data_IF_061462737869
#
_entry.id   IF_061462737869
#
_cell.length_a   1.000
_cell.length_b   1.000
_cell.length_c   1.000
_cell.angle_alpha   90.00
_cell.angle_beta   90.00
_cell.angle_gamma   90.00
#
_symmetry.space_group_name_H-M   'P 1'
#
loop_
_entity.id
_entity.type
_entity.pdbx_description
1 polymer ?
#
# COMPACT_ATOMS: atom_id res chain seq x y z
N UNK A 1 16.92 16.00 10.84
CA UNK A 1 16.40 16.85 10.18
C UNK A 1 14.91 16.36 9.56
N UNK A 2 13.96 17.44 9.87
CA UNK A 2 12.58 17.52 9.29
C UNK A 2 12.53 18.27 7.99
N UNK A 3 12.15 17.48 6.68
CA UNK A 3 12.41 18.35 5.77
C UNK A 3 10.90 18.28 5.04
N UNK A 4 10.76 19.51 4.57
CA UNK A 4 9.36 20.37 4.40
C UNK A 4 9.30 20.59 2.97
N UNK A 5 10.34 20.57 2.21
CA UNK A 5 10.23 21.41 0.96
C UNK A 5 10.83 19.95 -0.55
N UNK A 6 9.63 20.14 -1.71
CA UNK A 6 9.80 19.01 -2.42
C UNK A 6 10.74 19.38 -3.21
N UNK A 7 11.52 20.14 -3.47
CA UNK A 7 13.01 20.65 -3.97
C UNK A 7 14.27 19.85 -3.05
N UNK A 8 14.35 19.85 -2.23
CA UNK A 8 14.81 19.05 -1.27
C UNK A 8 14.87 17.38 -1.15
N UNK A 9 12.97 16.89 -1.07
CA UNK A 9 12.66 15.53 -0.98
C UNK A 9 12.91 15.04 -2.42
N UNK A 10 12.62 15.50 -3.54
CA UNK A 10 13.73 15.33 -5.09
C UNK A 10 15.05 15.31 -4.82
N UNK A 11 15.83 16.00 -4.17
CA UNK A 11 17.00 15.85 -4.24
C UNK A 11 17.63 14.37 -3.33
N UNK A 12 16.65 14.20 -2.21
CA UNK A 12 16.76 12.63 -1.43
C UNK A 12 16.43 11.56 -2.07
N UNK A 13 15.13 11.79 -3.03
CA UNK A 13 14.45 10.54 -3.40
C UNK A 13 15.26 9.62 -4.97
N UNK A 14 15.66 10.96 -5.68
CA UNK A 14 15.98 10.97 -6.47
C UNK A 14 17.33 11.40 -7.48
N UNK A 15 17.89 12.37 -7.46
CA UNK A 15 18.94 12.88 -7.41
C UNK A 15 20.55 12.13 -7.09
N UNK A 16 20.18 12.05 -5.52
CA UNK A 16 21.35 11.53 -4.34
C UNK A 16 20.54 10.08 -4.31
N UNK A 17 19.58 9.79 -4.50
CA UNK A 17 19.72 8.12 -4.05
C UNK A 17 19.93 7.68 -3.78
N UNK A 18 21.23 7.16 -4.39
CA UNK A 18 22.28 6.28 -4.38
C UNK A 18 23.50 6.76 -2.71
N UNK A 19 23.12 7.59 -2.51
CA UNK A 19 23.52 8.47 -0.95
C UNK A 19 22.94 8.36 0.11
N UNK A 20 22.00 7.36 -0.07
CA UNK A 20 20.96 7.25 1.19
C UNK A 20 20.25 5.84 1.32
N UNK A 21 20.16 5.64 2.84
CA UNK A 21 19.63 4.19 2.98
C UNK A 21 18.36 4.37 3.93
N UNK A 22 17.44 3.20 3.69
CA UNK A 22 16.57 3.59 5.05
C UNK A 22 17.15 3.83 6.63
N UNK A 23 15.86 4.61 7.19
CA UNK A 23 16.60 4.98 8.42
C UNK A 23 16.00 3.70 9.50
N UNK A 24 16.64 3.74 10.66
CA UNK A 24 16.94 2.63 11.78
C UNK A 24 15.57 1.79 11.67
N UNK A 25 13.85 2.95 11.61
CA UNK A 25 12.79 2.28 12.11
C UNK A 25 12.01 1.35 11.03
N UNK A 26 12.50 1.62 9.70
CA UNK A 26 12.11 0.59 8.66
C UNK A 26 13.55 -0.56 9.03
N UNK A 27 14.48 -0.46 9.05
CA UNK A 27 15.11 -1.70 9.34
C UNK A 27 14.87 -2.01 10.01
N UNK A 28 14.17 -2.29 11.03
CA UNK A 28 13.20 -3.09 12.62
C UNK A 28 12.33 -3.87 11.81
N UNK A 29 11.69 -3.26 11.06
CA UNK A 29 11.09 -4.06 10.07
C UNK A 29 11.32 -5.29 9.64
N UNK A 30 12.33 -5.36 9.32
CA UNK A 30 13.19 -6.79 9.43
C UNK A 30 12.52 -8.00 9.95
N UNK A 31 12.53 -7.88 11.10
CA UNK A 31 12.25 -8.34 12.32
C UNK A 31 11.01 -9.52 12.14
N UNK A 32 9.67 -8.78 11.05
CA UNK A 32 8.82 -9.42 10.52
C UNK A 32 8.71 -9.78 8.82
N UNK A 33 9.54 -8.58 7.97
CA UNK A 33 9.13 -8.95 6.16
C UNK A 33 10.52 -9.53 6.09
N UNK A 34 11.60 -9.95 7.11
CA UNK A 34 13.00 -10.25 6.44
C UNK A 34 13.96 -9.44 5.76
N UNK A 35 14.05 -9.84 4.51
CA UNK A 35 14.60 -9.25 3.76
C UNK A 35 13.99 -8.91 2.17
N UNK A 36 12.36 -8.45 2.41
CA UNK A 36 11.84 -8.13 1.06
C UNK A 36 11.76 -6.92 0.47
N UNK A 37 11.50 -6.73 -0.54
CA UNK A 37 11.52 -5.02 -1.17
C UNK A 37 11.14 -3.78 0.12
N UNK A 38 10.78 -3.78 1.21
CA UNK A 38 10.37 -3.05 2.04
C UNK A 38 11.66 -2.60 2.92
N UNK A 39 12.57 -4.04 2.98
CA UNK A 39 13.58 -3.55 3.86
C UNK A 39 14.60 -3.62 3.36
N UNK A 40 14.75 -4.38 2.26
CA UNK A 40 15.92 -4.42 1.18
C UNK A 40 16.85 -3.82 0.86
N UNK A 41 18.23 -3.56 0.67
CA UNK A 41 18.88 -2.64 0.54
C UNK A 41 20.12 -2.55 -0.60
N UNK A 42 20.33 -1.56 -1.28
CA UNK A 42 21.59 -1.53 -2.36
C UNK A 42 21.15 -2.77 -3.60
N UNK A 43 22.48 -3.11 -4.22
CA UNK A 43 21.60 -3.82 -5.23
C UNK A 43 21.06 -5.16 -5.30
N UNK A 44 21.00 -5.83 -3.87
CA UNK A 44 19.79 -6.89 -3.53
C UNK A 44 18.53 -6.69 -3.77
N UNK A 45 18.20 -4.97 -3.37
CA UNK A 45 17.03 -4.66 -3.58
C UNK A 45 16.55 -4.28 -4.76
N UNK A 46 17.43 -3.82 -5.85
CA UNK A 46 17.32 -3.09 -7.29
C UNK A 46 17.28 -4.88 -8.07
N UNK A 47 17.67 -6.08 -7.51
CA UNK A 47 17.61 -6.99 -7.89
C UNK A 47 16.09 -7.85 -7.76
N UNK A 48 15.80 -7.80 -6.28
CA UNK A 48 14.60 -8.44 -6.21
C UNK A 48 13.36 -7.73 -6.76
N UNK A 49 13.62 -5.97 -6.89
CA UNK A 49 12.91 -4.86 -7.62
C UNK A 49 12.52 -5.76 -8.60
N UNK A 50 13.45 -5.72 -9.92
CA UNK A 50 13.64 -6.20 -11.65
C UNK A 50 12.72 -7.30 -11.23
N UNK A 51 12.83 -8.83 -10.32
CA UNK A 51 12.23 -10.02 -10.51
C UNK A 51 10.52 -9.44 -10.34
N UNK A 52 10.28 -8.85 -9.14
CA UNK A 52 8.99 -8.54 -8.86
C UNK A 52 8.35 -8.11 -10.06
N UNK A 53 9.05 -7.00 -10.62
CA UNK A 53 8.22 -5.84 -11.43
C UNK A 53 7.07 -6.78 -12.68
N UNK A 54 7.51 -7.52 -12.97
CA UNK A 54 6.57 -7.59 -14.21
C UNK A 54 5.09 -8.36 -13.68
N UNK A 55 5.28 -8.67 -12.22
CA UNK A 55 4.08 -9.56 -11.89
C UNK A 55 3.30 -8.04 -11.56
N UNK A 56 3.77 -6.73 -11.49
CA UNK A 56 2.71 -5.77 -11.69
C UNK A 56 2.29 -4.62 -12.84
N UNK A 57 2.82 -5.47 -14.18
CA UNK A 57 2.55 -5.32 -15.61
C UNK A 57 1.14 -5.38 -16.23
N UNK A 58 0.90 -4.84 -17.17
CA UNK A 58 -0.35 -4.21 -17.45
C UNK A 58 -1.29 -5.77 -17.90
N UNK A 59 -0.49 -6.75 -18.36
CA UNK A 59 -1.12 -7.61 -19.03
C UNK A 59 -2.06 -8.97 -17.53
N UNK A 60 -1.03 -8.81 -16.47
CA UNK A 60 -2.09 -9.59 -15.41
C UNK A 60 -3.19 -8.47 -14.95
N UNK A 61 -2.64 -7.28 -14.75
CA UNK A 61 -3.79 -6.33 -14.47
C UNK A 61 -5.24 -6.46 -14.10
N UNK A 62 -5.35 -7.26 -15.85
CA UNK A 62 -6.95 -7.53 -16.14
C UNK A 62 -7.01 -8.33 -15.44
N UNK A 63 -6.45 -9.15 -14.92
CA UNK A 63 -7.79 -10.54 -14.28
C UNK A 63 -7.49 -10.02 -13.17
N UNK A 64 -6.56 -9.01 -12.32
CA UNK A 64 -7.05 -8.71 -11.07
C UNK A 64 -7.98 -7.66 -10.76
N UNK A 65 -8.29 -7.10 -12.03
CA UNK A 65 -9.07 -5.95 -12.10
C UNK A 65 -10.44 -6.47 -11.88
N UNK A 66 -11.21 -7.74 -12.69
CA UNK A 66 -12.19 -8.57 -12.73
C UNK A 66 -12.30 -9.22 -11.26
N UNK A 67 -11.26 -9.67 -10.69
CA UNK A 67 -11.43 -10.81 -9.21
C UNK A 67 -11.99 -9.18 -8.27
N UNK A 68 -11.54 -7.68 -8.27
CA UNK A 68 -11.16 -7.10 -7.17
C UNK A 68 -13.02 -6.23 -7.64
N UNK A 69 -13.32 -6.17 -9.20
CA UNK A 69 -14.73 -5.93 -9.00
C UNK A 69 -15.75 -7.25 -8.40
N UNK A 70 -15.53 -8.46 -8.80
CA UNK A 70 -16.08 -9.35 -8.60
C UNK A 70 -16.26 -9.06 -6.62
N UNK A 71 -15.06 -9.51 -6.33
CA UNK A 71 -15.28 -8.89 -4.80
C UNK A 71 -16.12 -7.91 -3.70
N UNK A 72 -15.57 -6.71 -4.81
CA UNK A 72 -16.17 -5.49 -4.16
C UNK A 72 -18.08 -5.59 -4.62
N UNK A 73 -18.66 -6.29 -5.85
CA UNK A 73 -19.34 -6.44 -6.12
C UNK A 73 -20.31 -7.53 -4.91
N UNK A 74 -19.71 -8.89 -4.80
CA UNK A 74 -20.24 -9.36 -3.32
C UNK A 74 -20.52 -8.48 -2.54
N UNK A 75 -19.46 -8.06 -1.63
CA UNK A 75 -19.68 -6.90 -0.52
C UNK A 75 -21.00 -5.95 -0.64
N UNK A 76 -20.97 -5.60 -2.02
CA UNK A 76 -22.13 -4.42 -1.94
C UNK A 76 -23.20 -5.35 -1.94
N UNK A 77 -23.25 -6.21 -2.49
CA UNK A 77 -25.06 -7.36 -1.97
C UNK A 77 -24.98 -7.43 -0.52
N UNK A 78 -23.99 -7.65 -0.05
CA UNK A 78 -24.25 -8.21 1.56
C UNK A 78 -25.03 -7.16 2.56
N UNK A 79 -24.97 -5.55 2.22
CA UNK A 79 -25.64 -4.32 3.00
C UNK A 79 -26.73 -4.78 2.70
N UNK A 80 -27.92 -4.13 3.61
CA UNK A 80 -28.94 -3.92 3.85
C UNK A 80 -29.22 -2.16 3.61
N UNK A 81 -30.22 -1.61 3.33
CA UNK A 81 -31.03 -0.01 3.32
C UNK A 81 -30.68 0.04 4.97
N UNK A 82 -29.98 1.17 5.61
CA UNK A 82 -30.36 1.44 6.59
C UNK A 82 -29.33 0.73 8.18
N UNK A 83 -28.56 0.03 7.03
CA UNK A 83 -27.51 -1.04 7.96
C UNK A 83 -26.56 -0.33 8.73
N UNK A 84 -26.09 -0.34 9.57
CA UNK A 84 -24.65 0.47 10.69
C UNK A 84 -23.63 -0.70 10.71
N UNK A 85 -22.50 -0.34 10.01
CA UNK A 85 -21.34 -1.35 9.96
C UNK A 85 -19.95 -0.47 10.24
N UNK A 86 -18.61 -1.01 10.87
CA UNK A 86 -17.51 -0.24 10.71
C UNK A 86 -16.81 -0.36 9.48
N UNK A 87 -17.38 0.87 8.35
CA UNK A 87 -16.50 1.27 7.34
C UNK A 87 -14.96 0.85 7.20
N UNK A 88 -14.35 0.88 8.24
CA UNK A 88 -12.36 0.44 8.27
C UNK A 88 -12.63 -1.39 8.24
N UNK A 89 -13.48 -1.78 9.39
CA UNK A 89 -13.26 -3.57 9.40
C UNK A 89 -13.67 -4.15 7.72
N UNK A 90 -14.76 -3.38 7.12
CA UNK A 90 -15.25 -3.74 5.55
C UNK A 90 -14.21 -3.49 4.97
N UNK A 91 -13.75 -2.47 4.62
CA UNK A 91 -12.63 -2.27 4.09
C UNK A 91 -10.99 -3.59 4.14
N UNK A 92 -10.97 -3.16 5.05
CA UNK A 92 -9.75 -4.19 5.37
C UNK A 92 -9.95 -5.87 4.98
N UNK A 93 -11.51 -6.13 5.21
CA UNK A 93 -11.64 -7.67 5.41
C UNK A 93 -11.53 -7.74 3.28
N UNK A 94 -12.04 -6.21 2.61
CA UNK A 94 -12.08 -6.76 0.97
C UNK A 94 -10.72 -6.77 0.34
N UNK A 95 -10.27 -5.06 1.20
CA UNK A 95 -8.63 -5.74 0.75
C UNK A 95 -7.94 -6.83 0.70
N UNK A 96 -8.22 -7.56 1.93
CA UNK A 96 -7.40 -8.24 2.36
C UNK A 96 -7.62 -9.99 1.57
N UNK A 97 -8.88 -9.94 1.28
CA UNK A 97 -9.57 -10.99 0.20
C UNK A 97 -8.82 -10.70 -1.09
N UNK A 98 -9.34 -9.31 -1.83
CA UNK A 98 -8.61 -8.77 -3.05
C UNK A 98 -7.37 -9.55 -2.65
N UNK A 99 -6.23 -9.13 -1.60
CA UNK A 99 -4.95 -9.68 -1.86
C UNK A 99 -4.28 -11.11 -2.02
N UNK A 100 -5.71 -11.66 -0.69
CA UNK A 100 -4.79 -12.80 -0.56
C UNK A 100 -5.10 -13.83 -2.08
N UNK A 101 -6.20 -13.50 -2.90
CA UNK A 101 -6.44 -14.11 -3.88
C UNK A 101 -5.52 -13.73 -5.22
N UNK A 102 -5.25 -12.11 -5.14
CA UNK A 102 -4.18 -12.29 -6.23
C UNK A 102 -2.81 -12.78 -5.89
N UNK A 103 -2.42 -12.88 -4.98
CA UNK A 103 -1.05 -13.52 -4.37
C UNK A 103 -0.92 -15.39 -4.76
N UNK A 104 -2.25 -15.54 -4.74
CA UNK A 104 -2.44 -17.52 -4.30
C UNK A 104 -3.50 -17.88 -4.87
N UNK A 105 -4.07 -17.52 -5.84
CA UNK A 105 -5.20 -17.62 -6.78
C UNK A 105 -6.11 -18.94 -5.99
N UNK A 106 -5.97 -19.30 -4.74
CA UNK A 106 -7.02 -20.19 -3.92
C UNK A 106 -7.86 -19.26 -3.11
N UNK A 107 -8.84 -20.28 -3.09
CA UNK A 107 -10.54 -19.98 -2.05
C UNK A 107 -9.26 -20.11 -0.60
N UNK A 108 -9.06 -19.32 -0.21
CA UNK A 108 -8.17 -19.42 0.71
C UNK A 108 -9.10 -18.36 2.33
N UNK A 109 -10.25 -18.78 2.23
CA UNK A 109 -11.20 -18.23 3.45
C UNK A 109 -10.89 -18.51 5.14
N UNK A 110 -10.80 -20.15 4.85
CA UNK A 110 -10.26 -20.28 6.55
C UNK A 110 -9.21 -19.52 6.35
N UNK A 111 -7.86 -20.10 5.51
CA UNK A 111 -6.46 -19.63 5.48
C UNK A 111 -6.48 -17.99 6.21
N UNK A 112 -7.20 -17.64 4.77
CA UNK A 112 -6.95 -15.68 5.14
C UNK A 112 -7.59 -15.38 6.42
N UNK A 113 -8.10 -15.93 6.90
CA UNK A 113 -8.73 -15.34 8.54
C UNK A 113 -7.74 -15.98 9.62
N UNK A 114 -7.14 -17.18 9.51
CA UNK A 114 -5.93 -17.18 10.74
C UNK A 114 -4.62 -16.70 9.98
N UNK A 115 -4.51 -16.19 8.92
CA UNK A 115 -3.34 -15.29 8.53
C UNK A 115 -3.66 -13.55 8.94
N UNK A 116 -5.12 -12.92 8.69
CA UNK A 116 -4.93 -11.94 9.61
C UNK A 116 -5.32 -11.98 11.12
N UNK A 117 -5.68 -13.03 11.71
CA UNK A 117 -5.70 -12.99 13.05
C UNK A 117 -4.28 -13.28 13.64
N UNK A 118 -3.61 -13.66 12.88
CA UNK A 118 -1.86 -13.84 13.55
C UNK A 118 -1.04 -12.50 13.71
N UNK A 119 -1.44 -12.11 11.98
CA UNK A 119 -1.21 -10.56 11.37
C UNK A 119 -1.74 -9.91 12.06
N UNK A 120 -2.48 -9.25 12.70
CA UNK A 120 -3.38 -8.54 14.02
C UNK A 120 -2.40 -9.05 15.23
N UNK A 121 -2.25 -9.73 15.28
CA UNK A 121 -1.51 -9.73 17.17
C UNK A 121 -0.39 -9.27 16.58
N UNK A 122 0.29 -9.59 15.71
CA UNK A 122 2.12 -9.23 14.75
C UNK A 122 1.78 -7.56 15.01
N UNK A 123 0.77 -7.35 14.04
CA UNK A 123 1.03 -5.39 14.00
C UNK A 123 0.88 -4.90 15.09
N UNK A 124 -0.01 -5.77 16.48
CA UNK A 124 -0.23 -4.93 17.35
C UNK A 124 1.25 -5.32 18.59
N UNK A 125 1.54 -5.77 18.74
CA UNK A 125 2.96 -5.99 19.28
C UNK A 125 4.25 -5.88 18.82
N UNK A 126 4.22 -5.46 17.56
CA UNK A 126 5.36 -4.83 16.31
C UNK A 126 5.41 -3.25 17.33
N UNK A 127 4.22 -2.51 16.79
CA UNK A 127 4.06 -0.95 17.57
C UNK A 127 5.12 -0.80 19.22
N UNK A 128 4.70 -1.87 19.82
CA UNK A 128 5.73 -1.24 20.91
C UNK A 128 7.21 -2.00 20.64
N UNK A 129 7.66 -2.80 20.01
CA UNK A 129 8.67 -3.65 19.38
C UNK A 129 9.51 -2.48 19.00
N UNK A 130 8.99 -1.86 18.00
CA UNK A 130 9.56 -0.49 17.30
C UNK A 130 10.44 0.92 17.79
N UNK A 131 9.53 0.88 19.21
CA UNK A 131 9.69 1.89 19.98
C UNK A 131 10.70 1.73 20.81
N UNK A 132 11.04 0.79 20.83
CA UNK A 132 12.52 -0.09 21.84
C UNK A 132 14.01 0.13 21.43
N UNK A 133 14.84 0.32 22.44
CA UNK A 133 15.56 0.44 21.44
C UNK A 133 16.66 -1.66 21.14
N UNK A 134 16.63 -1.71 20.35
CA UNK A 134 17.91 -3.37 20.28
C UNK A 134 16.34 -4.13 20.04
N UNK A 135 15.37 -4.33 19.63
CA UNK A 135 14.28 -4.60 19.62
C UNK A 135 14.38 -6.53 19.53
N UNK A 136 15.52 -6.57 18.75
CA UNK A 136 15.52 -7.76 18.46
C UNK A 136 16.37 -8.62 19.40
N UNK A 137 17.13 -8.05 20.49
CA UNK A 137 17.53 -8.30 22.04
C UNK A 137 16.87 -8.77 22.50
N UNK A 138 15.55 -8.01 22.32
CA UNK A 138 14.63 -8.56 23.61
C UNK A 138 13.59 -9.36 22.77
N UNK A 139 13.44 -10.24 22.06
CA UNK A 139 12.79 -11.26 21.05
C UNK A 139 12.92 -12.44 21.77
N UNK A 140 14.14 -12.61 22.26
CA UNK A 140 14.98 -14.28 23.20
C UNK A 140 13.86 -13.99 24.56
N UNK A 141 13.85 -13.13 24.77
CA UNK A 141 13.65 -12.84 26.36
C UNK A 141 12.12 -13.62 26.72
N UNK A 142 11.27 -14.25 27.58
CA UNK A 142 10.35 -15.41 28.01
C UNK A 142 9.11 -14.52 28.48
N UNK A 143 8.73 -13.05 27.81
CA UNK A 143 8.37 -12.22 28.19
C UNK A 143 6.48 -12.38 26.53
N UNK A 144 5.64 -12.53 27.90
CA UNK A 144 4.15 -12.63 27.32
C UNK A 144 3.79 -12.94 26.50
N UNK A 145 4.15 -11.14 25.83
CA UNK A 145 3.83 -10.40 24.30
C UNK A 145 4.85 -11.02 23.44
N UNK A 146 5.90 -11.03 23.93
CA UNK A 146 7.11 -11.39 22.53
C UNK A 146 6.95 -12.88 22.37
N UNK A 147 7.07 -13.68 23.55
CA UNK A 147 6.04 -15.38 23.07
C UNK A 147 5.06 -15.12 22.04
N UNK A 148 3.63 -14.39 22.46
CA UNK A 148 2.48 -14.33 21.41
C UNK A 148 3.32 -13.95 20.33
N UNK A 149 4.03 -12.61 19.80
CA UNK A 149 4.82 -12.37 18.62
C UNK A 149 5.44 -13.22 18.08
N UNK A 150 5.91 -13.87 18.11
CA UNK A 150 7.28 -15.24 18.26
C UNK A 150 5.97 -16.56 17.42
N UNK A 151 5.39 -16.92 18.33
CA UNK A 151 4.17 -17.76 17.71
C UNK A 151 3.39 -17.52 16.80
N UNK A 152 3.11 -16.06 16.71
CA UNK A 152 1.74 -15.61 15.56
C UNK A 152 2.73 -15.75 14.36
N UNK A 153 4.10 -15.02 14.20
CA UNK A 153 4.93 -15.23 13.20
C UNK A 153 5.29 -16.55 12.94
N UNK A 154 5.47 -17.77 13.67
CA UNK A 154 5.99 -18.97 13.20
C UNK A 154 4.92 -19.33 12.73
N UNK A 155 3.96 -19.05 13.23
CA UNK A 155 2.21 -19.97 12.12
C UNK A 155 2.05 -19.24 10.86
N UNK A 156 2.72 -18.05 10.96
CA UNK A 156 2.62 -17.42 9.01
C UNK A 156 3.73 -17.32 8.54
N UNK A 157 5.04 -17.85 8.84
CA UNK A 157 5.56 -18.41 8.06
C UNK A 157 5.50 -19.55 7.63
N UNK A 158 5.01 -20.73 8.89
CA UNK A 158 4.58 -22.29 8.39
C UNK A 158 3.80 -22.14 7.02
N UNK A 159 2.76 -21.07 7.41
CA UNK A 159 1.65 -21.37 6.15
C UNK A 159 2.15 -20.99 4.90
N UNK A 160 2.95 -19.57 5.05
CA UNK A 160 3.64 -18.94 3.48
C UNK A 160 4.52 -20.15 2.89
N UNK A 161 5.50 -20.85 3.71
CA UNK A 161 6.15 -22.10 3.39
C UNK A 161 5.40 -23.45 3.05
N UNK A 162 4.41 -23.63 3.44
CA UNK A 162 3.73 -24.74 3.12
C UNK A 162 2.79 -24.12 1.40
N UNK A 163 2.82 -22.88 1.06
CA UNK A 163 2.38 -22.41 -0.09
C UNK A 163 2.92 -22.35 -1.21
N UNK A 164 4.13 -22.20 -0.70
CA UNK A 164 5.18 -21.95 -1.40
C UNK A 164 5.85 -23.75 -1.69
N UNK A 165 5.69 -25.14 -0.77
CA UNK A 165 6.10 -25.96 -0.72
C UNK A 165 4.86 -26.38 -1.94
N UNK A 166 3.68 -26.55 -1.84
CA UNK A 166 2.11 -27.25 -2.54
C UNK A 166 2.42 -26.94 -3.53
N UNK A 167 3.05 -25.16 -4.08
CA UNK A 167 3.15 -24.64 -5.22
C UNK A 167 4.39 -25.59 -6.48
N UNK A 168 5.36 -25.60 -5.63
CA UNK A 168 6.71 -26.11 -6.01
C UNK A 168 6.41 -27.53 -6.44
N UNK A 169 5.92 -28.33 -5.72
CA UNK A 169 5.22 -29.62 -6.01
C UNK A 169 4.65 -30.12 -6.84
N UNK A 170 3.22 -29.16 -7.18
CA UNK A 170 2.72 -29.17 -8.58
C UNK A 170 2.81 -28.86 -9.95
N UNK A 171 4.11 -27.71 -9.64
CA UNK A 171 4.77 -27.24 -10.59
C UNK A 171 3.45 -26.40 -11.64
N UNK A 172 2.56 -25.90 -11.43
CA UNK A 172 1.39 -25.57 -11.49
C UNK A 172 1.66 -23.70 -12.07
N UNK A 173 1.54 -23.31 -12.79
CA UNK A 173 1.43 -21.91 -12.69
C UNK A 173 0.16 -21.52 -12.93
N UNK A 174 -0.83 -21.37 -12.08
CA UNK A 174 -2.41 -20.71 -11.33
C UNK A 174 -1.77 -19.08 -12.31
N UNK A 175 -1.32 -18.12 -12.50
CA UNK A 175 -1.28 -16.91 -12.95
C UNK A 175 -1.10 -15.88 -11.90
N UNK A 176 -1.04 -16.31 -10.59
CA UNK A 176 -0.91 -15.70 -9.27
C UNK A 176 0.29 -14.89 -9.11
N UNK A 177 0.88 -13.90 -8.50
CA UNK A 177 1.81 -13.26 -8.03
C UNK A 177 2.86 -14.34 -7.49
N UNK A 178 2.49 -15.57 -6.85
CA UNK A 178 3.81 -16.71 -6.14
C UNK A 178 3.96 -17.31 -7.24
N UNK A 179 3.03 -17.87 -8.42
CA UNK A 179 3.54 -18.57 -9.43
C UNK A 179 4.75 -17.21 -9.95
N UNK A 180 4.20 -16.22 -10.74
CA UNK A 180 5.12 -15.24 -10.95
C UNK A 180 6.85 -15.19 -10.71
N UNK A 181 6.55 -15.13 -9.38
CA UNK A 181 7.87 -14.83 -8.24
C UNK A 181 8.54 -16.20 -8.02
N UNK A 182 7.89 -16.93 -8.51
CA UNK A 182 8.97 -18.32 -8.41
C UNK A 182 9.59 -19.02 -10.11
N UNK A 183 8.37 -18.27 -11.07
CA UNK A 183 8.98 -18.52 -12.20
C UNK A 183 10.39 -17.35 -12.96
N UNK A 184 9.89 -16.34 -11.80
CA UNK A 184 11.15 -15.23 -12.65
C UNK A 184 12.17 -15.80 -12.00
N UNK A 185 13.50 -15.36 -13.28
CA UNK A 185 14.44 -15.41 -13.10
C UNK A 185 14.74 -13.85 -13.06
N UNK A 186 16.66 -13.89 -12.75
CA UNK A 186 16.97 -12.19 -12.73
C UNK A 186 17.69 -12.43 -14.39
N UNK A 187 17.18 -11.70 -15.23
CA UNK A 187 17.57 -11.41 -16.61
C UNK A 187 18.48 -10.70 -16.71
N UNK A 188 19.67 -10.47 -15.86
CA UNK A 188 20.62 -8.95 -15.26
C UNK A 188 21.25 -8.74 -16.72
N UNK A 189 21.43 -7.93 -16.91
CA UNK A 189 22.21 -7.41 -18.54
C UNK A 189 23.03 -8.08 -18.71
N UNK A 190 23.29 -8.81 -19.42
CA UNK A 190 24.14 -9.26 -20.21
C UNK A 190 25.15 -7.90 -20.75
N UNK A 191 26.52 -7.98 -20.13
CA UNK A 191 27.68 -7.08 -20.34
C UNK A 191 27.85 -7.33 -21.66
N UNK A 192 27.16 -6.25 -22.56
CA UNK A 192 28.23 -6.70 -24.08
C UNK A 192 29.81 -6.41 -24.05
N UNK A 193 30.00 -5.94 -22.98
CA UNK A 193 31.99 -5.42 -23.32
C UNK A 193 32.02 -5.60 -21.89
N UNK A 194 31.89 -6.71 -21.05
CA UNK A 194 33.22 -7.24 -20.05
C UNK A 194 33.43 -8.60 -20.25
N UNK A 195 34.33 -8.62 -20.40
CA UNK A 195 35.43 -9.86 -20.47
C UNK A 195 35.80 -10.75 -19.15
N UNK A 196 34.23 -10.72 -18.09
CA UNK A 196 34.21 -11.56 -17.01
C UNK A 196 33.75 -12.61 -17.44
N UNK A 197 34.11 -13.96 -17.04
CA UNK A 197 32.97 -15.05 -16.78
C UNK A 197 32.07 -14.98 -15.42
N UNK A 198 30.58 -15.22 -16.09
CA UNK A 198 29.45 -15.08 -15.19
C UNK A 198 29.93 -15.93 -13.96
N UNK A 199 30.14 -15.23 -12.63
CA UNK A 199 29.73 -15.97 -11.55
C UNK A 199 28.69 -16.55 -11.00
N UNK A 200 28.64 -17.27 -11.26
CA UNK A 200 27.02 -18.44 -10.68
C UNK A 200 25.98 -18.54 -11.61
N UNK A 201 24.98 -19.59 -11.76
CA UNK A 201 23.76 -19.44 -12.45
C UNK A 201 23.06 -19.20 -11.87
N UNK A 202 22.17 -18.03 -12.75
CA UNK A 202 21.57 -17.28 -12.44
C UNK A 202 20.07 -18.10 -12.06
N UNK A 203 19.79 -18.32 -10.76
CA UNK A 203 18.67 -18.60 -9.73
C UNK A 203 17.59 -17.75 -9.80
N UNK A 204 16.74 -18.63 -9.56
CA UNK A 204 15.52 -17.36 -8.97
C UNK A 204 15.45 -17.45 -7.56
N UNK A 205 14.60 -16.35 -6.77
CA UNK A 205 14.13 -16.57 -5.52
C UNK A 205 14.48 -17.90 -4.92
N UNK A 206 15.07 -17.71 -4.13
CA UNK A 206 14.60 -18.91 -2.95
C UNK A 206 13.86 -18.79 -2.31
N UNK A 207 13.30 -19.95 -0.85
CA UNK A 207 12.26 -19.99 -0.75
C UNK A 207 12.40 -18.94 0.62
N UNK A 208 13.20 -18.61 1.41
CA UNK A 208 13.61 -17.86 2.02
C UNK A 208 13.23 -16.41 1.02
N UNK A 209 13.56 -16.01 0.17
CA UNK A 209 13.16 -14.65 -0.38
C UNK A 209 11.76 -14.77 -0.89
N UNK A 210 11.10 -15.96 -1.39
CA UNK A 210 9.91 -15.83 -1.96
C UNK A 210 8.42 -15.40 -0.45
N UNK A 211 9.43 -16.47 0.47
CA UNK A 211 8.70 -15.68 1.96
C UNK A 211 8.60 -14.34 2.61
N UNK A 212 9.76 -13.79 2.43
CA UNK A 212 10.02 -12.39 2.37
C UNK A 212 9.44 -11.61 1.68
N UNK A 213 9.04 -11.34 0.28
CA UNK A 213 8.56 -11.18 -0.64
C UNK A 213 7.15 -11.30 -0.58
N UNK A 214 6.21 -12.28 -0.43
CA UNK A 214 4.66 -12.70 -0.05
C UNK A 214 4.26 -11.76 1.48
N UNK A 215 5.17 -11.99 2.15
CA UNK A 215 4.30 -11.33 3.80
C UNK A 215 5.01 -10.00 3.08
N UNK A 216 6.07 -8.84 2.58
CA UNK A 216 6.41 -7.98 2.25
C UNK A 216 4.70 -7.49 1.00
N UNK A 217 4.32 -8.10 0.17
CA UNK A 217 3.48 -7.63 -0.27
C UNK A 217 2.00 -7.85 -0.10
N UNK A 218 2.01 -8.70 0.44
CA UNK A 218 0.52 -9.50 1.50
C UNK A 218 0.25 -8.29 2.60
N UNK A 219 1.41 -7.66 3.26
CA UNK A 219 0.96 -6.57 4.26
C UNK A 219 1.02 -5.11 3.77
N UNK A 220 1.87 -4.86 2.56
CA UNK A 220 1.80 -3.77 2.05
C UNK A 220 0.50 -3.30 1.26
N UNK A 221 0.15 -4.69 0.53
CA UNK A 221 -1.07 -4.37 0.05
C UNK A 221 -2.27 -4.38 0.55
N UNK A 222 -2.57 -4.83 1.21
CA UNK A 222 -4.58 -4.76 1.96
C UNK A 222 -4.84 -3.69 3.08
N UNK A 223 -3.66 -3.36 3.65
CA UNK A 223 -3.48 -2.59 4.68
C UNK A 223 -3.94 -1.03 4.49
N UNK A 224 -2.87 -0.56 3.44
CA UNK A 224 -2.81 0.69 2.70
C UNK A 224 -4.13 1.26 2.20
N UNK A 225 -4.70 -0.23 1.17
CA UNK A 225 -5.66 0.68 0.76
C UNK A 225 -7.14 0.36 1.29
N UNK A 226 -7.31 -0.75 2.07
CA UNK A 226 -8.52 -0.04 3.38
C UNK A 226 -8.52 1.02 3.58
N UNK A 227 -7.15 1.69 4.47
CA UNK A 227 -7.06 2.86 4.83
C UNK A 227 -7.23 3.71 3.74
N UNK A 228 -7.25 4.25 2.63
CA UNK A 228 -7.33 4.89 2.03
C UNK A 228 -8.76 4.72 1.40
N UNK A 229 -9.31 3.82 1.33
CA UNK A 229 -10.59 3.16 0.84
C UNK A 229 -11.40 4.40 2.49
N UNK A 230 -10.91 3.93 2.88
CA UNK A 230 -12.03 3.83 4.45
C UNK A 230 -12.10 5.95 4.94
N UNK A 231 -10.90 6.76 4.29
CA UNK A 231 -10.41 7.93 4.56
C UNK A 231 -11.56 8.42 3.64
N UNK A 232 -11.36 7.73 2.33
CA UNK A 232 -12.09 8.16 1.14
C UNK A 232 -13.80 7.92 1.30
N UNK A 233 -14.66 7.15 1.53
CA UNK A 233 -15.83 7.29 2.52
C UNK A 233 -16.23 7.91 3.60
N UNK A 234 -15.05 8.51 4.61
CA UNK A 234 -15.33 9.28 5.33
C UNK A 234 -15.38 10.90 4.86
N UNK A 235 -14.54 10.78 3.67
CA UNK A 235 -15.12 12.05 3.32
C UNK A 235 -15.56 12.87 2.34
N UNK A 236 -16.24 11.79 1.72
CA UNK A 236 -17.56 11.54 0.68
C UNK A 236 -18.99 11.86 1.97
N UNK A 237 -18.65 11.21 3.26
CA UNK A 237 -19.48 11.57 3.78
C UNK A 237 -19.90 13.10 4.46
N UNK A 238 -18.99 13.72 4.59
CA UNK A 238 -18.62 15.03 5.06
C UNK A 238 -18.87 15.85 3.90
N UNK A 239 -18.80 15.50 2.79
CA UNK A 239 -19.10 16.55 1.58
C UNK A 239 -19.72 15.60 0.69
N UNK A 240 -21.38 15.67 0.84
CA UNK A 240 -21.81 14.90 0.04
C UNK A 240 -22.32 15.76 -1.38
N UNK A 241 -21.62 17.52 -1.49
CA UNK A 241 -21.69 17.43 -3.50
C UNK A 241 -20.72 16.80 -3.62
N UNK A 242 -19.74 16.35 -3.71
CA UNK A 242 -18.46 15.33 -3.90
C UNK A 242 -19.08 14.57 -4.14
N UNK A 243 -19.58 13.45 -3.20
CA UNK A 243 -20.40 12.48 -3.41
C UNK A 243 -21.36 12.39 -4.42
N UNK A 244 -22.51 12.85 -4.60
CA UNK A 244 -23.25 13.40 -5.97
C UNK A 244 -22.27 13.73 -7.40
N UNK A 245 -21.64 14.39 -7.38
CA UNK A 245 -20.62 14.54 -8.32
C UNK A 245 -19.86 12.97 -8.81
N UNK A 246 -19.29 12.08 -7.84
CA UNK A 246 -18.72 10.69 -7.95
C UNK A 246 -19.93 10.26 -8.63
N UNK A 247 -21.48 9.51 -7.84
CA UNK A 247 -22.53 8.95 -8.12
C UNK A 247 -22.97 9.41 -9.43
N UNK A 248 -22.76 10.50 -9.98
CA UNK A 248 -23.17 11.26 -11.10
C UNK A 248 -22.31 10.72 -12.31
N UNK A 249 -21.08 10.78 -12.71
CA UNK A 249 -19.82 10.19 -13.21
C UNK A 249 -19.66 8.79 -13.30
N UNK A 250 -20.11 8.03 -12.12
CA UNK A 250 -20.23 6.44 -11.90
C UNK A 250 -21.45 5.96 -13.04
N UNK A 251 -22.34 6.38 -12.89
CA UNK A 251 -24.12 6.26 -13.59
C UNK A 251 -23.88 6.76 -15.33
N UNK A 252 -23.35 8.06 -15.49
CA UNK A 252 -23.05 7.94 -16.47
C UNK A 252 -22.16 7.44 -17.60
N UNK A 253 -20.59 6.63 -16.58
CA UNK A 253 -19.72 5.98 -17.24
C UNK A 253 -20.37 4.47 -17.87
N UNK A 254 -20.63 4.38 -16.22
CA UNK A 254 -21.43 2.63 -16.16
C UNK A 254 -22.86 1.90 -16.82
N UNK A 255 -23.62 3.42 -16.64
CA UNK A 255 -25.23 2.87 -17.27
C UNK A 255 -25.74 1.62 -16.27
N UNK A 256 -25.08 1.24 -14.92
CA UNK A 256 -25.88 0.12 -13.82
C UNK A 256 -24.90 -1.23 -14.83
N UNK A 257 -24.15 -0.94 -15.43
CA UNK A 257 -23.32 -2.54 -15.79
C UNK A 257 -22.36 -2.09 -14.52
N UNK A 258 -21.42 -4.00 -14.21
CA UNK A 258 -20.35 -3.31 -13.75
C UNK A 258 -18.92 -2.98 -14.28
N UNK A 259 -17.98 -2.44 -13.18
CA UNK A 259 -16.79 -1.49 -14.10
C UNK A 259 -15.59 -2.66 -14.29
N UNK A 260 -15.39 -2.12 -15.55
CA UNK A 260 -13.84 -3.22 -16.30
C UNK A 260 -12.99 -2.21 -15.88
N UNK A 261 -11.79 -2.67 -16.22
CA UNK A 261 -10.22 -1.98 -16.11
C UNK A 261 -10.28 -1.10 -17.56
N UNK A 262 -10.92 -0.75 -18.44
CA UNK A 262 -11.28 -0.19 -19.83
C UNK A 262 -11.90 1.34 -19.41
N UNK A 263 -12.76 1.11 -18.28
CA UNK A 263 -13.53 1.84 -17.70
C UNK A 263 -12.70 3.61 -17.03
N UNK A 264 -11.98 2.82 -15.91
CA UNK A 264 -10.71 3.75 -14.85
C UNK A 264 -9.84 4.56 -15.40
N UNK A 265 -9.68 5.03 -17.02
CA UNK A 265 -9.58 6.10 -17.41
C UNK A 265 -10.45 6.87 -17.37
N UNK A 266 -12.15 6.30 -17.81
CA UNK A 266 -12.87 7.32 -17.78
C UNK A 266 -13.71 7.91 -16.32
N UNK A 267 -13.11 7.43 -15.53
CA UNK A 267 -13.84 7.53 -14.08
C UNK A 267 -12.57 8.59 -13.56
N UNK A 268 -12.78 9.94 -14.36
CA UNK A 268 -11.85 10.78 -13.91
C UNK A 268 -11.62 11.34 -12.21
N UNK A 269 -13.19 11.95 -12.21
CA UNK A 269 -13.29 12.14 -10.82
C UNK A 269 -13.43 11.47 -9.86
N UNK A 270 -13.73 10.21 -9.60
CA UNK A 270 -13.82 9.03 -9.15
C UNK A 270 -11.95 9.13 -8.56
N UNK A 271 -11.05 8.78 -9.70
CA UNK A 271 -9.83 9.34 -9.54
C UNK A 271 -9.49 10.21 -8.35
N UNK A 272 -10.04 11.26 -8.51
CA UNK A 272 -9.59 12.83 -8.31
C UNK A 272 -10.08 12.53 -6.75
N UNK A 273 -11.04 12.58 -6.55
CA UNK A 273 -11.89 11.82 -5.53
C UNK A 273 -10.51 10.85 -4.40
N UNK A 274 -10.65 9.87 -4.69
CA UNK A 274 -8.96 9.17 -4.39
C UNK A 274 -7.72 9.31 -3.91
N UNK A 275 -7.13 10.51 -4.93
CA UNK A 275 -5.99 11.26 -5.00
C UNK A 275 -6.38 12.28 -3.89
N UNK A 276 -7.54 13.20 -3.62
CA UNK A 276 -7.64 14.08 -2.88
C UNK A 276 -7.92 13.46 -1.02
N UNK A 277 -8.25 12.54 -1.67
CA UNK A 277 -8.73 11.67 -0.01
C UNK A 277 -7.27 11.11 0.28
N UNK A 278 -6.28 10.73 -0.61
CA UNK A 278 -5.17 10.12 -0.03
C UNK A 278 -3.92 11.72 0.03
N UNK A 279 -4.34 12.82 -0.21
CA UNK A 279 -3.74 13.89 -0.19
C UNK A 279 -3.72 14.38 1.94
N UNK A 280 -5.10 14.06 2.11
CA UNK A 280 -5.48 14.08 3.39
C UNK A 280 -5.29 13.68 4.18
N UNK A 281 -4.63 12.29 3.84
CA UNK A 281 -5.02 11.10 4.93
C UNK A 281 -4.11 9.72 4.13
N UNK A 282 -3.05 10.59 3.68
CA UNK A 282 -2.30 9.53 3.03
C UNK A 282 -1.62 7.96 3.93
N UNK A 283 -1.57 6.78 3.29
CA UNK A 283 -1.86 5.70 4.36
C UNK A 283 -0.07 5.49 4.42
N UNK A 284 0.73 6.03 3.37
CA UNK A 284 1.95 6.22 4.07
C UNK A 284 2.53 7.70 4.44
N UNK A 285 1.91 7.52 5.85
CA UNK A 285 1.96 9.59 6.00
C UNK A 285 3.33 10.25 6.49
N UNK A 286 4.11 8.99 6.32
CA UNK A 286 5.96 9.64 6.41
C UNK A 286 6.59 8.46 6.11
N UNK A 287 7.86 9.36 5.47
CA UNK A 287 9.19 8.46 5.56
C UNK A 287 10.45 8.78 6.27
N UNK A 288 11.74 8.45 6.16
CA UNK A 288 13.09 8.65 6.46
C UNK A 288 13.71 8.12 5.84
N UNK A 289 15.27 8.75 5.75
CA UNK A 289 16.41 8.62 5.01
C UNK A 289 17.38 8.82 6.13
N UNK A 290 18.33 7.91 5.73
CA UNK A 290 19.78 8.11 6.55
C UNK A 290 20.95 8.46 5.24
N UNK A 291 21.96 9.45 5.35
CA UNK A 291 22.53 9.27 4.80
C UNK A 291 23.62 8.52 4.83
N UNK A 292 24.79 8.14 3.93
CA UNK A 292 25.96 7.11 3.88
C UNK A 292 26.94 7.68 3.74
N UNK A 293 27.15 8.84 3.05
CA UNK A 293 28.16 10.18 3.04
C UNK A 293 27.76 11.44 3.55
N UNK A 294 28.70 12.59 3.18
CA UNK A 294 28.60 13.89 3.08
C UNK A 294 27.36 14.40 2.31
N UNK A 295 26.58 14.95 2.58
CA UNK A 295 25.46 15.58 2.07
C UNK A 295 25.01 16.82 1.73
N UNK A 296 25.48 17.42 0.29
CA UNK A 296 24.58 18.87 0.03
C UNK A 296 23.09 19.25 0.20
N UNK A 297 22.51 19.97 0.87
CA UNK A 297 21.23 19.96 0.78
C UNK A 297 20.86 21.32 0.71
N UNK A 298 20.57 22.45 -0.59
CA UNK A 298 20.64 23.58 -0.10
C UNK A 298 21.54 24.36 0.02
N UNK A 299 21.60 25.28 1.42
CA UNK A 299 22.95 25.76 1.99
C UNK A 299 23.37 25.26 2.42
N UNK A 300 23.06 23.80 3.11
CA UNK A 300 23.75 22.66 4.40
C UNK A 300 24.49 21.74 3.93
N UNK A 301 25.52 22.00 4.63
CA UNK A 301 26.58 20.60 3.88
C UNK A 301 26.27 19.40 5.31
N UNK A 302 25.84 18.52 5.11
CA UNK A 302 25.48 17.58 6.55
C UNK A 302 26.18 16.42 6.50
N UNK A 303 26.76 15.92 7.80
CA UNK A 303 27.89 14.91 7.71
C UNK A 303 27.48 13.33 7.18
N UNK A 304 27.60 12.77 6.78
CA UNK A 304 27.20 11.15 6.89
C UNK A 304 26.61 10.88 8.08
N UNK A 305 25.78 9.48 7.97
CA UNK A 305 24.64 8.93 8.87
C UNK A 305 23.71 10.05 9.62
N UNK A 306 23.47 11.34 9.01
CA UNK A 306 22.28 12.30 9.41
C UNK A 306 21.42 11.64 8.83
N UNK A 307 19.75 11.84 9.87
CA UNK A 307 18.63 11.51 9.58
C UNK A 307 17.69 12.46 8.88
N UNK A 308 17.47 11.91 7.87
CA UNK A 308 16.22 12.91 7.10
C UNK A 308 14.77 12.62 6.94
N UNK A 309 13.76 13.15 7.36
CA UNK A 309 12.56 12.72 7.67
C UNK A 309 11.61 13.62 7.33
N UNK A 310 10.64 13.20 6.38
CA UNK A 310 9.80 14.18 5.44
C UNK A 310 8.05 13.39 5.85
N UNK A 311 7.28 14.28 5.61
CA UNK A 311 6.26 13.38 5.97
C UNK A 311 4.81 14.02 4.93
N UNK A 312 4.38 13.42 4.22
CA UNK A 312 3.39 13.12 3.59
C UNK A 312 2.20 14.12 3.53
N UNK A 313 1.48 13.83 4.82
CA UNK A 313 0.65 13.84 5.96
C UNK A 313 1.14 15.25 6.06
N UNK A 314 2.08 15.89 6.30
CA UNK A 314 2.32 17.57 6.37
C UNK A 314 2.56 18.33 5.33
N UNK A 315 3.52 17.83 4.19
CA UNK A 315 3.07 18.66 3.34
C UNK A 315 2.48 18.74 2.50
N UNK A 316 1.24 17.92 2.60
CA UNK A 316 -0.17 17.99 1.23
C UNK A 316 -1.01 18.24 2.43
N UNK A 317 -0.52 19.08 3.27
CA UNK A 317 -1.34 20.40 3.91
C UNK A 317 -0.70 21.52 4.36
N UNK A 318 0.08 22.04 3.39
CA UNK A 318 0.77 23.02 3.30
C UNK A 318 -0.12 24.08 2.55
N UNK A 319 -0.36 25.34 3.18
CA UNK A 319 -0.54 26.07 2.34
C UNK A 319 -0.08 26.86 1.03
N UNK A 320 1.03 26.46 0.97
CA UNK A 320 2.26 26.76 0.32
C UNK A 320 1.52 25.96 -0.99
N UNK A 321 1.52 25.09 -1.61
CA UNK A 321 0.80 23.98 -2.34
C UNK A 321 -0.53 23.39 -2.85
N UNK A 322 -1.30 24.03 -1.09
CA UNK A 322 -2.55 24.29 -1.45
C UNK A 322 -3.45 25.09 -0.71
N UNK A 323 -4.23 25.80 -1.64
CA UNK A 323 -4.71 26.94 -1.30
C UNK A 323 -5.97 26.33 -0.12
N UNK A 324 -6.17 26.58 1.33
CA UNK A 324 -7.51 25.87 2.15
C UNK A 324 -6.84 24.59 2.10
N UNK A 325 -5.89 24.14 2.91
CA UNK A 325 -5.28 22.80 2.69
C UNK A 325 -5.89 21.69 3.36
N UNK A 326 -6.95 21.90 4.21
CA UNK A 326 -7.96 20.97 4.98
C UNK A 326 -9.19 21.18 4.23
N UNK A 327 -9.50 22.18 3.08
CA UNK A 327 -11.01 21.80 2.48
C UNK A 327 -10.70 20.14 1.80
N UNK A 328 -11.39 19.40 1.60
CA UNK A 328 -11.58 18.41 0.44
C UNK A 328 -12.42 18.88 -0.56
N UNK A 329 -11.49 19.21 -1.45
CA UNK A 329 -11.61 19.35 -2.80
C UNK A 329 -11.09 18.60 -4.28
N UNK A 330 -11.81 17.86 -4.67
CA UNK A 330 -11.13 16.88 -5.80
C UNK A 330 -10.39 17.36 -7.05
N UNK A 331 -10.58 18.58 -6.93
CA UNK A 331 -10.56 19.34 -8.45
C UNK A 331 -9.10 20.12 -8.39
N UNK A 332 -8.56 20.13 -7.11
CA UNK A 332 -6.99 20.30 -7.20
C UNK A 332 -6.01 18.89 -8.01
N UNK A 333 -6.61 17.49 -8.32
CA UNK A 333 -6.55 17.14 -9.33
C UNK A 333 -6.56 16.97 -10.66
N UNK A 334 -7.65 18.41 -11.20
CA UNK A 334 -7.00 18.37 -12.58
C UNK A 334 -5.71 18.25 -12.81
N UNK A 335 -6.12 17.76 -14.40
CA UNK A 335 -4.61 18.46 -15.57
C UNK A 335 -3.71 19.49 -14.72
N UNK A 336 -4.50 20.43 -15.44
CA UNK A 336 -3.96 22.02 -15.51
C UNK A 336 -3.43 22.27 -13.60
N UNK A 337 -3.97 21.80 -12.47
CA UNK A 337 -4.22 22.14 -11.33
C UNK A 337 -2.70 21.28 -10.75
N UNK A 338 -2.40 19.83 -11.47
CA UNK A 338 -1.21 18.95 -10.76
C UNK A 338 -0.16 19.68 -11.86
N UNK A 339 -0.08 20.08 -13.20
CA UNK A 339 0.79 20.16 -14.16
C UNK A 339 1.50 21.78 -13.26
N UNK A 340 0.36 22.36 -12.48
CA UNK A 340 1.05 24.06 -11.75
C UNK A 340 1.96 23.98 -10.47
N UNK A 341 1.80 22.51 -9.78
CA UNK A 341 2.20 22.32 -8.84
C UNK A 341 3.58 21.07 -8.52
N UNK A 342 4.53 21.80 -7.67
CA UNK A 342 5.71 21.18 -7.65
C UNK A 342 5.79 19.42 -7.63
N UNK A 343 6.49 18.57 -8.57
CA UNK A 343 5.78 17.18 -8.13
C UNK A 343 5.64 16.37 -6.66
N UNK A 344 6.83 17.20 -5.87
CA UNK A 344 7.07 16.08 -4.47
C UNK A 344 5.89 16.93 -3.79
N UNK A 345 4.77 17.73 -3.69
CA UNK A 345 4.17 18.22 -3.35
C UNK A 345 2.67 17.29 -3.13
N UNK A 346 2.99 16.41 -3.79
CA UNK A 346 2.49 15.32 -3.82
C UNK A 346 2.57 13.79 -4.16
N UNK A 347 3.38 13.14 -3.33
CA UNK A 347 3.64 11.97 -3.45
C UNK A 347 3.41 10.65 -2.52
N UNK A 348 2.61 10.25 -2.36
CA UNK A 348 2.06 9.23 -1.13
C UNK A 348 2.51 7.90 -1.80
N UNK A 349 3.13 7.24 -2.63
CA UNK A 349 3.78 6.67 -3.07
C UNK A 349 5.03 6.28 -3.08
N UNK A 350 5.95 7.62 -2.59
CA UNK A 350 7.15 7.92 -2.62
C UNK A 350 7.90 7.90 -4.20
N UNK A 351 8.86 8.08 -4.67
CA UNK A 351 9.39 8.33 -5.50
C UNK A 351 10.51 7.56 -5.33
N UNK A 352 11.22 7.91 -6.81
CA UNK A 352 12.62 7.03 -7.29
C UNK A 352 13.20 5.62 -7.25
N UNK A 353 14.06 5.21 -6.93
CA UNK A 353 14.47 3.87 -7.37
C UNK A 353 14.14 3.13 -6.32
N UNK A 354 12.80 3.86 -5.37
CA UNK A 354 12.13 3.23 -4.17
C UNK A 354 10.26 3.32 -3.86
N UNK A 355 10.06 3.74 -4.99
CA UNK A 355 9.05 4.26 -5.63
C UNK A 355 7.94 3.07 -5.20
N UNK A 356 6.56 2.94 -4.52
CA UNK A 356 5.71 1.64 -4.84
C UNK A 356 5.99 1.08 -5.83
N UNK A 357 5.67 -0.14 -5.90
CA UNK A 357 5.92 -1.18 -7.19
C UNK A 357 4.10 -0.94 -7.56
N UNK A 358 3.41 -1.31 -6.72
CA UNK A 358 2.01 -1.64 -6.59
C UNK A 358 1.56 -0.31 -6.51
N UNK A 359 1.59 0.78 -7.34
CA UNK A 359 0.95 2.16 -7.49
C UNK A 359 -0.12 1.96 -8.29
N UNK A 360 0.45 1.59 -9.73
CA UNK A 360 -0.93 1.17 -10.63
C UNK A 360 -1.90 0.20 -10.32
N UNK A 361 -1.76 -1.17 -9.02
CA UNK A 361 -2.37 -1.78 -8.81
C UNK A 361 -3.09 -1.05 -8.03
N UNK A 362 -3.07 -0.24 -6.93
CA UNK A 362 -3.49 0.51 -5.98
C UNK A 362 -4.49 1.47 -6.55
N UNK A 363 -3.76 2.15 -7.46
CA UNK A 363 -4.76 3.43 -8.43
C UNK A 363 -6.31 2.50 -8.79
N UNK A 364 -6.17 1.02 -9.13
CA UNK A 364 -7.17 0.82 -10.19
C UNK A 364 -8.09 0.01 -9.21
N UNK A 365 -7.39 -0.44 -8.16
CA UNK A 365 -7.98 -0.96 -6.82
C UNK A 365 -9.25 -0.04 -6.18
N UNK A 366 -8.46 0.96 -6.05
CA UNK A 366 -9.12 2.00 -5.34
C UNK A 366 -10.35 2.20 -6.28
N UNK A 367 -9.83 2.76 -7.21
CA UNK A 367 -11.15 3.57 -7.91
C UNK A 367 -11.95 2.12 -8.38
N UNK A 368 -11.96 1.34 -8.97
CA UNK A 368 -12.96 0.33 -9.13
C UNK A 368 -13.58 -0.44 -7.92
N UNK A 369 -13.10 -0.49 -6.58
CA UNK A 369 -14.15 -0.40 -5.48
C UNK A 369 -14.92 0.34 -5.29
N UNK A 370 -14.41 1.55 -5.20
CA UNK A 370 -15.03 3.12 -5.39
C UNK A 370 -16.26 2.95 -6.19
N UNK A 371 -16.23 2.43 -7.65
CA UNK A 371 -17.04 3.09 -8.60
C UNK A 371 -17.90 1.30 -8.21
N UNK A 372 -17.85 0.21 -7.91
CA UNK A 372 -18.58 -1.10 -7.69
C UNK A 372 -19.69 -0.33 -6.60
N UNK A 373 -18.98 -0.05 -5.64
CA UNK A 373 -20.16 0.13 -4.22
C UNK A 373 -20.56 1.24 -3.97
N UNK A 374 -20.19 2.29 -4.70
CA UNK A 374 -21.05 3.75 -5.05
C UNK A 374 -22.09 3.89 -6.04
N UNK A 375 -22.16 2.96 -6.98
CA UNK A 375 -23.19 2.05 -7.48
C UNK A 375 -24.46 2.40 -6.87
N UNK A 376 -24.42 1.62 -6.20
CA UNK A 376 -25.46 1.15 -5.16
C UNK A 376 -25.95 1.89 -3.75
N UNK A 377 -24.69 2.29 -3.32
CA UNK A 377 -24.53 2.77 -1.57
C UNK A 377 -24.01 4.18 -2.10
N UNK A 378 -24.67 5.15 -0.92
CA UNK A 378 -23.93 5.90 0.02
C UNK A 378 -24.22 5.87 1.39
N UNK A 379 -22.99 6.43 1.79
CA UNK A 379 -22.46 6.17 3.25
C UNK A 379 -22.53 7.50 3.96
N UNK A 380 -23.39 7.18 5.12
CA UNK A 380 -23.77 8.59 5.92
C UNK A 380 -22.61 8.49 7.41
N UNK A 381 -21.90 8.85 7.34
CA UNK A 381 -21.41 8.75 9.50
C UNK A 381 -22.41 8.59 10.58
N UNK A 382 -22.57 7.77 11.24
CA UNK A 382 -23.45 7.50 12.47
C UNK A 382 -22.64 9.21 13.00
N UNK A 383 -24.01 9.81 13.89
CA UNK A 383 -23.68 10.97 14.29
C UNK A 383 -23.04 11.01 15.79
N UNK A 384 -22.12 12.03 15.98
CA UNK A 384 -21.22 12.34 17.15
C UNK A 384 -20.12 11.17 17.42
N UNK A 385 -19.64 10.66 16.67
CA UNK A 385 -18.62 9.63 16.57
C UNK A 385 -17.57 10.68 16.74
N UNK A 386 -16.49 10.15 17.51
CA UNK A 386 -15.24 10.58 17.28
C UNK A 386 -13.94 10.37 16.12
N UNK A 387 -13.84 11.20 15.24
CA UNK A 387 -13.06 10.72 13.84
C UNK A 387 -11.39 11.42 14.54
N UNK A 388 -10.38 10.44 14.71
CA UNK A 388 -9.37 10.42 15.37
C UNK A 388 -8.37 10.14 14.37
N UNK A 389 -6.81 10.48 14.06
CA UNK A 389 -5.85 9.83 13.07
C UNK A 389 -5.68 8.65 14.23
N UNK A 390 -4.77 8.12 13.63
CA UNK A 390 -3.64 7.41 14.25
C UNK A 390 -2.35 6.61 13.81
N UNK A 391 -1.24 7.53 13.85
CA UNK A 391 -0.37 7.46 12.84
C UNK A 391 0.72 6.43 13.59
N UNK A 392 0.39 5.21 13.10
CA UNK A 392 1.32 4.27 13.14
C UNK A 392 2.10 3.36 11.72
N UNK A 393 2.53 2.24 11.43
CA UNK A 393 2.95 2.20 10.23
C UNK A 393 2.19 2.66 8.88
N UNK A 394 0.45 2.86 8.84
CA UNK A 394 -0.10 3.27 8.22
C UNK A 394 -0.71 4.53 9.32
N UNK A 395 -1.13 5.34 8.24
CA UNK A 395 -2.47 6.27 8.76
C UNK A 395 -3.49 5.79 8.78
N UNK A 396 -3.87 5.21 9.92
CA UNK A 396 -5.58 5.03 10.32
C UNK A 396 -6.58 5.49 10.76
N UNK A 397 -7.80 5.37 11.29
CA UNK A 397 -8.79 5.55 11.63
C UNK A 397 -8.25 4.91 13.23
N UNK A 398 -8.44 5.74 14.33
CA UNK A 398 -7.88 5.50 16.07
C UNK A 398 -9.20 4.69 16.64
N UNK A 399 -10.37 4.94 15.91
CA UNK A 399 -11.29 4.54 16.43
C UNK A 399 -12.43 3.52 15.57
N UNK A 400 -13.46 2.57 15.86
CA UNK A 400 -13.85 2.30 14.51
C UNK A 400 -14.75 3.37 13.80
N UNK A 401 -15.09 3.20 12.74
CA UNK A 401 -16.17 4.83 11.67
C UNK A 401 -16.74 3.46 11.41
N UNK A 402 -18.04 3.99 12.29
CA UNK A 402 -19.49 3.19 11.78
C UNK A 402 -20.30 4.57 10.96
N UNK A 403 -20.77 3.81 9.69
CA UNK A 403 -21.53 4.23 8.56
C UNK A 403 -22.42 3.66 8.95
N UNK A 404 -23.46 4.45 7.90
CA UNK A 404 -25.01 4.06 7.57
C UNK A 404 -25.07 3.51 6.18
N UNK A 405 -25.30 2.74 6.20
CA UNK A 405 -25.41 2.37 4.40
C UNK A 405 -26.89 2.90 3.95
N UNK A 406 -26.68 3.82 3.10
CA UNK A 406 -28.22 4.39 2.38
C UNK A 406 -28.09 3.78 0.81
N UNK A 407 -29.07 3.30 0.36
CA UNK A 407 -29.61 2.91 -1.21
C UNK A 407 -29.99 3.90 -1.64
N UNK A 408 -29.32 4.28 -2.85
CA UNK A 408 -29.28 5.50 -3.61
C UNK A 408 -30.44 4.78 -4.81
N UNK A 409 -31.51 6.34 -4.70
CA UNK A 409 -32.30 5.99 -5.89
C UNK A 409 -31.97 5.74 -7.25
N UNK A 410 -32.39 4.24 -7.85
CA UNK A 410 -31.21 4.41 -9.49
C UNK A 410 -31.74 4.59 -10.21
#
# INVERSE_FOLDING_TARGET
MFINDPESIREILITQASSFIKERTQNRMKILLGEGLITSEGEFHMRQRRIAAPSFHRQRIQTYAEMMVERAAAMRTSWQPGQTFDMSAAMMELTLEIVARTLFATDVTAAIREINDEVNVIMRLYNYLIALPRAESYLRWPIPGLMRFRKARARLDAQVYRMIAERRASNEDRGDLLSMLMAARDEGETPADAGHKPSAPQTGMSDRQLRDEVITIFLAGYETIANALTWTWYLLSENPAAAERMHREIDEVLQGRMPTLEDVPRLRYTEMVFAESMRLYPPAWAMGRQSTQIIELGPYRLPAGTYFFFSQYILQRSEEFYPDPLRFDPERFTPEQKAARPRFAYFPFGGGSRQCIGEAFAWMEGVLILATLAQRWNFRMVPGQRVDVQPKITLRPKYPMHMVAEERDS
#
